data_IF_740706494521
#
_entry.id   IF_740706494521
#
_cell.length_a   1.000
_cell.length_b   1.000
_cell.length_c   1.000
_cell.angle_alpha   90.00
_cell.angle_beta   90.00
_cell.angle_gamma   90.00
#
_symmetry.space_group_name_H-M   'P 1'
#
loop_
_entity.id
_entity.type
_entity.pdbx_description
1 polymer ?
#
# COMPACT_ATOMS: atom_id res chain seq x y z
N UNK A 1 -1.14 13.61 -9.82
CA UNK A 1 -2.12 12.57 -10.69
C UNK A 1 -2.84 13.18 -11.80
N UNK A 2 -2.33 13.83 -13.00
CA UNK A 2 -2.90 14.55 -14.17
C UNK A 2 -4.66 13.81 -14.25
N UNK A 3 -4.91 15.34 -13.46
CA UNK A 3 -6.45 15.69 -14.31
C UNK A 3 -7.33 15.72 -13.27
N UNK A 4 -7.02 15.18 -11.69
CA UNK A 4 -7.56 14.48 -10.81
C UNK A 4 -8.66 15.99 -10.41
N UNK A 5 -8.31 17.07 -10.15
CA UNK A 5 -8.35 18.41 -9.76
C UNK A 5 -9.93 18.51 -10.73
N UNK A 6 -10.08 18.05 -12.32
CA UNK A 6 -11.42 18.17 -12.83
C UNK A 6 -12.34 17.16 -11.92
N UNK A 7 -12.04 15.75 -11.18
CA UNK A 7 -12.84 15.46 -11.24
C UNK A 7 -12.97 15.56 -9.47
N UNK A 8 -13.03 16.21 -8.87
CA UNK A 8 -13.11 17.03 -7.54
C UNK A 8 -14.73 17.44 -7.41
N UNK A 9 -14.88 18.49 -8.70
CA UNK A 9 -16.20 19.04 -9.21
C UNK A 9 -17.00 18.13 -9.11
N UNK A 10 -16.99 16.91 -9.98
CA UNK A 10 -17.76 15.90 -10.17
C UNK A 10 -18.14 15.39 -8.49
N UNK A 11 -17.47 14.67 -7.89
CA UNK A 11 -17.39 14.00 -6.85
C UNK A 11 -18.33 14.81 -5.91
N UNK A 12 -17.86 16.62 -6.13
CA UNK A 12 -18.81 17.15 -4.97
C UNK A 12 -20.42 17.08 -5.41
N UNK A 13 -20.92 17.06 -6.31
CA UNK A 13 -22.13 16.62 -6.78
C UNK A 13 -22.77 15.24 -6.98
N UNK A 14 -21.94 14.37 -6.30
CA UNK A 14 -22.48 13.32 -6.10
C UNK A 14 -22.91 12.71 -4.97
N UNK A 15 -23.98 12.07 -4.49
CA UNK A 15 -24.29 11.94 -3.27
C UNK A 15 -23.60 10.48 -2.30
N UNK A 16 -22.85 9.77 -3.34
CA UNK A 16 -22.62 8.67 -3.14
C UNK A 16 -21.13 8.55 -4.15
N UNK A 17 -19.61 8.00 -3.47
CA UNK A 17 -19.35 7.01 -4.15
C UNK A 17 -18.84 6.15 -4.05
N UNK A 18 -18.86 5.06 -5.01
CA UNK A 18 -18.85 2.83 -4.73
C UNK A 18 -17.24 3.14 -5.25
N UNK A 19 -16.66 2.22 -4.44
CA UNK A 19 -14.98 2.05 -4.44
C UNK A 19 -15.24 0.32 -4.70
N UNK A 20 -13.75 -0.09 -4.76
CA UNK A 20 -13.90 -1.64 -4.80
C UNK A 20 -13.84 -2.09 -3.21
N UNK A 21 -12.96 -1.29 -2.76
CA UNK A 21 -12.67 -1.52 -0.94
C UNK A 21 -13.95 -0.72 0.18
N UNK A 22 -14.49 -1.39 1.14
CA UNK A 22 -14.99 -0.89 1.57
C UNK A 22 -14.35 0.06 2.72
N UNK A 23 -13.75 1.24 2.61
CA UNK A 23 -12.58 1.80 3.43
C UNK A 23 -13.31 2.73 4.98
N UNK A 24 -14.33 2.45 5.23
CA UNK A 24 -15.17 2.59 6.36
C UNK A 24 -15.65 1.71 7.41
N UNK A 25 -15.44 0.46 6.35
CA UNK A 25 -15.21 -0.93 7.36
C UNK A 25 -14.03 -0.70 8.17
N UNK A 26 -13.55 -1.21 9.38
CA UNK A 26 -12.03 -1.15 9.81
C UNK A 26 -11.80 -2.85 9.99
N UNK A 27 -12.64 -3.90 9.56
CA UNK A 27 -12.21 -4.37 9.37
C UNK A 27 -11.80 -5.13 8.21
N UNK A 28 -11.53 -3.97 7.08
CA UNK A 28 -10.88 -4.32 6.05
C UNK A 28 -9.38 -4.22 6.18
N UNK A 29 -8.96 -3.09 6.84
CA UNK A 29 -8.13 -2.41 6.73
C UNK A 29 -7.11 -3.73 7.88
N UNK A 30 -8.03 -4.53 8.40
CA UNK A 30 -6.62 -5.37 9.54
C UNK A 30 -7.04 -6.99 8.66
N UNK A 31 -8.03 -7.04 7.71
CA UNK A 31 -7.61 -8.13 6.35
C UNK A 31 -6.61 -8.03 5.75
N UNK A 32 -6.19 -6.62 4.59
CA UNK A 32 -5.43 -6.68 4.23
C UNK A 32 -4.06 -6.67 4.77
N UNK A 33 -3.99 -5.86 6.32
CA UNK A 33 -2.53 -6.05 7.51
C UNK A 33 -2.72 -7.80 7.66
N UNK A 34 -3.49 -8.64 7.47
CA UNK A 34 -3.57 -9.92 7.88
C UNK A 34 -2.70 -11.13 6.51
N UNK A 35 -3.10 -10.01 5.99
CA UNK A 35 -2.92 -10.63 4.23
C UNK A 35 -1.61 -10.47 3.56
N UNK A 36 -0.84 -9.09 4.21
CA UNK A 36 0.72 -8.85 4.39
C UNK A 36 1.49 -9.56 5.13
N UNK A 37 1.12 -9.94 6.41
CA UNK A 37 1.62 -10.75 7.26
C UNK A 37 1.92 -11.94 6.45
N UNK A 38 2.72 -12.73 6.95
CA UNK A 38 3.65 -14.31 7.21
C UNK A 38 2.73 -14.90 8.09
N UNK A 39 2.00 -16.21 7.94
CA UNK A 39 1.50 -16.55 9.05
C UNK A 39 2.60 -17.43 9.99
N UNK A 40 2.13 -17.85 11.17
CA UNK A 40 2.80 -18.57 12.14
C UNK A 40 3.72 -17.46 12.81
N UNK A 41 3.60 -15.99 12.57
CA UNK A 41 4.89 -15.32 13.40
C UNK A 41 6.12 -15.30 12.71
N UNK A 42 6.76 -16.09 11.80
CA UNK A 42 7.76 -16.38 10.93
C UNK A 42 8.26 -15.20 10.61
N UNK A 43 9.47 -14.92 10.55
CA UNK A 43 9.76 -13.62 9.72
C UNK A 43 10.82 -13.76 8.61
N UNK A 44 11.22 -13.11 7.42
CA UNK A 44 12.37 -13.83 6.50
C UNK A 44 13.73 -14.32 6.96
N UNK A 45 13.97 -14.49 7.90
CA UNK A 45 15.17 -14.82 8.98
C UNK A 45 14.87 -15.85 9.13
N UNK A 46 13.46 -16.54 9.18
CA UNK A 46 13.54 -17.95 9.31
C UNK A 46 13.71 -18.84 7.98
N UNK A 47 13.74 -18.21 6.66
CA UNK A 47 13.44 -18.62 5.49
C UNK A 47 15.07 -18.46 4.54
N UNK A 48 15.74 -17.29 5.10
CA UNK A 48 17.22 -16.56 4.73
C UNK A 48 18.25 -16.97 5.74
N UNK A 49 19.16 -17.25 4.96
CA UNK A 49 20.29 -17.41 5.55
C UNK A 49 21.02 -15.70 6.32
N UNK A 50 22.13 -15.76 6.84
CA UNK A 50 22.53 -14.19 7.37
C UNK A 50 23.25 -13.32 5.81
N UNK A 51 23.82 -14.01 4.80
CA UNK A 51 24.04 -13.72 4.03
C UNK A 51 23.00 -13.20 3.20
N UNK A 52 21.86 -13.68 2.78
CA UNK A 52 20.70 -13.80 1.50
C UNK A 52 20.06 -12.66 2.71
N UNK A 53 19.68 -12.34 3.82
CA UNK A 53 19.23 -11.42 4.77
C UNK A 53 19.80 -9.69 4.40
N UNK A 54 21.24 -9.76 4.77
CA UNK A 54 21.58 -8.44 4.58
C UNK A 54 21.63 -8.24 2.94
N UNK A 55 21.55 -9.55 2.11
CA UNK A 55 21.83 -8.60 0.65
C UNK A 55 20.16 -8.10 0.43
N UNK A 56 19.57 -8.53 0.99
CA UNK A 56 17.58 -8.02 1.06
C UNK A 56 17.76 -7.02 1.91
N UNK A 57 18.26 -6.53 2.91
CA UNK A 57 18.40 -5.53 3.81
C UNK A 57 19.13 -4.32 3.09
N UNK A 58 20.11 -4.72 2.41
CA UNK A 58 20.81 -3.73 1.02
C UNK A 58 20.47 -3.11 0.21
N UNK A 59 19.04 -4.29 -0.49
CA UNK A 59 18.70 -3.68 -1.15
C UNK A 59 17.27 -2.50 -0.67
N UNK A 60 16.40 -3.05 0.04
CA UNK A 60 15.40 -1.79 1.39
C UNK A 60 16.07 -1.16 0.97
N UNK A 61 17.06 -0.67 1.98
CA UNK A 61 17.55 0.44 2.12
C UNK A 61 18.35 1.21 0.95
N UNK A 62 18.89 0.73 -0.38
CA UNK A 62 18.77 1.16 -1.80
C UNK A 62 17.27 1.89 -2.11
N UNK A 63 16.49 1.35 -2.13
CA UNK A 63 15.34 1.43 -2.59
C UNK A 63 14.13 2.02 -1.95
N UNK A 64 13.92 2.07 -1.08
CA UNK A 64 12.91 2.76 0.11
C UNK A 64 13.94 3.40 1.32
N UNK A 65 15.04 3.58 1.07
CA UNK A 65 15.69 3.96 2.77
C UNK A 65 15.31 3.66 3.91
N UNK A 66 14.80 2.37 3.96
CA UNK A 66 14.47 1.57 5.38
C UNK A 66 15.11 0.48 5.36
N UNK A 67 15.22 -0.25 6.97
CA UNK A 67 15.77 -1.05 6.76
C UNK A 67 14.71 -2.69 6.46
N UNK A 68 15.35 -4.03 6.12
CA UNK A 68 14.29 -4.87 5.97
C UNK A 68 13.74 -5.20 7.65
N UNK A 69 14.09 -5.19 8.53
CA UNK A 69 14.05 -5.41 9.62
C UNK A 69 12.69 -5.25 9.80
N UNK A 70 11.92 -3.82 9.50
CA UNK A 70 10.81 -2.94 9.81
C UNK A 70 9.93 -4.11 9.09
N UNK A 71 10.08 -4.39 8.14
CA UNK A 71 9.04 -5.37 7.14
C UNK A 71 9.27 -6.83 7.49
N UNK A 72 10.05 -7.42 8.32
CA UNK A 72 10.75 -8.73 8.24
C UNK A 72 9.56 -9.89 8.44
N UNK A 73 8.12 -9.64 8.74
CA UNK A 73 7.23 -10.14 8.82
C UNK A 73 5.61 -10.13 7.71
N UNK A 74 6.57 -9.90 6.52
CA UNK A 74 5.88 -9.51 5.55
C UNK A 74 6.20 -10.39 4.33
N UNK A 75 5.02 -10.82 3.85
CA UNK A 75 5.22 -11.95 2.94
C UNK A 75 6.32 -11.68 1.77
N UNK A 76 7.01 -12.40 0.90
CA UNK A 76 7.98 -11.67 0.41
C UNK A 76 7.41 -11.52 -1.02
N UNK A 77 6.24 -11.62 -1.36
CA UNK A 77 5.61 -11.33 -2.72
C UNK A 77 4.82 -9.37 -1.98
N UNK A 78 4.91 -9.26 -0.81
CA UNK A 78 4.54 -8.11 -1.03
C UNK A 78 5.67 -7.41 -0.91
N UNK A 79 6.48 -7.69 -0.35
CA UNK A 79 8.14 -6.97 -0.36
C UNK A 79 8.76 -6.64 -2.17
N UNK A 80 8.14 -7.81 -2.58
CA UNK A 80 8.55 -7.45 -4.18
C UNK A 80 7.91 -6.54 -5.07
N UNK A 81 6.40 -6.36 -4.53
CA UNK A 81 6.02 -5.25 -5.08
C UNK A 81 6.19 -3.93 -4.18
N UNK A 82 6.76 -3.65 -3.56
CA UNK A 82 7.08 -2.72 -2.48
C UNK A 82 8.10 -2.04 -3.36
N UNK A 83 9.27 -2.71 -3.73
CA UNK A 83 10.31 -2.34 -4.50
C UNK A 83 10.03 -2.38 -5.93
N UNK A 84 9.39 -2.84 -6.21
CA UNK A 84 8.80 -2.61 -7.47
C UNK A 84 8.44 -1.44 -8.42
N UNK A 85 7.43 -1.00 -6.97
CA UNK A 85 6.89 -0.04 -7.42
C UNK A 85 7.14 1.00 -6.43
N UNK A 86 8.11 1.44 -5.88
CA UNK A 86 9.28 2.19 -5.46
C UNK A 86 9.66 3.44 -6.39
N UNK A 87 9.76 4.49 -6.45
CA UNK A 87 10.19 5.58 -7.16
C UNK A 87 11.37 5.49 -7.64
N UNK A 88 12.54 4.69 -7.25
CA UNK A 88 13.70 4.66 -7.43
C UNK A 88 13.66 3.20 -8.56
N UNK A 89 12.88 2.24 -7.74
CA UNK A 89 13.03 1.48 -9.10
C UNK A 89 12.04 1.28 -10.66
N UNK A 90 11.00 2.97 -10.76
CA UNK A 90 10.22 2.98 -11.68
C UNK A 90 10.71 3.86 -12.45
N UNK A 91 11.88 4.63 -11.67
CA UNK A 91 12.17 6.05 -12.38
C UNK A 91 11.24 7.18 -12.56
N UNK A 92 10.47 7.18 -11.96
CA UNK A 92 9.02 7.96 -11.62
C UNK A 92 8.66 8.47 -10.08
N UNK A 93 7.90 9.31 -9.96
CA UNK A 93 7.20 9.76 -8.80
C UNK A 93 6.03 8.31 -8.51
N UNK A 94 5.65 7.77 -7.40
CA UNK A 94 5.27 6.70 -7.05
C UNK A 94 3.58 6.69 -7.69
N UNK A 95 3.65 5.38 -8.40
CA UNK A 95 2.20 5.09 -8.97
C UNK A 95 0.85 5.17 -8.45
N UNK A 96 0.05 6.69 -8.57
CA UNK A 96 -1.10 7.24 -8.72
C UNK A 96 -1.64 5.86 -8.29
N UNK A 97 -2.86 5.90 -7.30
CA UNK A 97 -4.07 4.79 -6.69
C UNK A 97 -5.45 5.80 -6.72
N UNK A 98 -5.97 5.28 -8.11
CA UNK A 98 -7.57 6.03 -8.24
C UNK A 98 -8.37 5.65 -6.93
N UNK A 99 -8.08 4.74 -6.18
CA UNK A 99 -8.64 3.83 -4.85
C UNK A 99 -8.55 4.55 -3.38
N UNK A 100 -7.37 4.89 -3.56
CA UNK A 100 -6.96 5.69 -2.61
C UNK A 100 -7.61 6.90 -2.67
N UNK A 101 -7.34 7.94 -4.05
CA UNK A 101 -7.77 8.96 -3.95
C UNK A 101 -8.62 9.19 -4.10
N UNK A 102 -9.80 8.83 -4.61
CA UNK A 102 -10.81 9.17 -4.31
C UNK A 102 -11.57 8.83 -3.34
N UNK A 103 -11.37 8.12 -2.66
CA UNK A 103 -11.74 7.78 -1.29
C UNK A 103 -11.60 8.56 -0.31
N UNK A 104 -10.09 9.09 -0.47
CA UNK A 104 -9.71 9.99 0.50
C UNK A 104 -10.40 11.35 -0.03
N UNK A 105 -10.67 12.01 -1.24
CA UNK A 105 -11.41 12.83 -1.74
C UNK A 105 -12.98 12.91 -1.04
N UNK A 106 -13.40 11.41 -1.13
CA UNK A 106 -14.89 11.51 -0.86
C UNK A 106 -14.87 11.27 0.46
N UNK A 107 -14.09 10.89 1.63
CA UNK A 107 -14.10 11.12 2.66
C UNK A 107 -14.39 11.99 3.35
N UNK A 108 -13.06 12.80 3.23
CA UNK A 108 -13.22 14.28 3.37
C UNK A 108 -14.36 15.40 3.51
N UNK A 109 -15.04 14.96 2.70
CA UNK A 109 -16.46 15.72 1.88
C UNK A 109 -17.15 14.78 2.53
N UNK A 110 -17.50 13.68 3.17
CA UNK A 110 -18.73 13.13 4.07
C UNK A 110 -19.43 12.48 2.77
N UNK A 111 -19.41 12.19 1.70
CA UNK A 111 -20.21 11.58 1.28
C UNK A 111 -19.77 10.25 0.72
N UNK A 112 -19.03 9.60 1.65
CA UNK A 112 -18.61 8.18 1.47
C UNK A 112 -19.53 7.33 2.75
N UNK A 113 -19.98 6.37 2.45
CA UNK A 113 -21.20 6.00 2.36
C UNK A 113 -20.97 4.45 2.37
N UNK A 114 -21.07 3.58 3.59
CA UNK A 114 -20.62 1.88 3.36
C UNK A 114 -22.32 1.24 2.97
N UNK A 115 -22.45 0.04 2.56
CA UNK A 115 -23.40 -0.59 1.83
C UNK A 115 -23.69 -1.23 2.76
#
# INVERSE_FOLDING_TARGET
MFGMEKLNDYIDQTEQVLMELDMDDPTVMQSMAGGMAMSGGKTLKDYLNAEQYAKVDEMFKSFMGISVDAVKNYRPMFLSVMISTSPKSIGCQAPGSYELSLTQTAAAKKNLLSD
#
